data_IF_466810679353
#
_entry.id   IF_466810679353
#
_cell.length_a   1.000
_cell.length_b   1.000
_cell.length_c   1.000
_cell.angle_alpha   90.00
_cell.angle_beta   90.00
_cell.angle_gamma   90.00
#
_symmetry.space_group_name_H-M   'P 1'
#
loop_
_entity.id
_entity.type
_entity.pdbx_description
1 polymer ?
#
# COMPACT_ATOMS: atom_id res chain seq x y z
N UNK A 1 -20.73 -3.81 12.20
CA UNK A 1 -19.49 -3.07 11.81
C UNK A 1 -18.88 -3.63 10.46
N UNK A 2 -18.17 -3.30 9.39
CA UNK A 2 -17.75 -3.65 8.49
C UNK A 2 -16.28 -3.85 9.17
N UNK A 3 -15.52 -4.91 8.75
CA UNK A 3 -14.25 -4.85 9.04
C UNK A 3 -13.02 -4.32 8.67
N UNK A 4 -12.52 -3.94 9.40
CA UNK A 4 -11.11 -3.04 9.56
C UNK A 4 -10.19 -3.64 8.35
N UNK A 5 -9.94 -3.04 7.11
CA UNK A 5 -9.14 -2.95 5.99
C UNK A 5 -7.70 -2.60 6.48
N UNK A 6 -7.27 -3.64 6.04
CA UNK A 6 -5.16 -3.96 6.56
C UNK A 6 -4.89 -3.43 4.84
N UNK A 7 -4.10 -2.34 4.88
CA UNK A 7 -3.33 -1.77 4.11
C UNK A 7 -1.86 -1.45 4.19
N UNK A 8 -0.90 -2.00 3.36
CA UNK A 8 0.55 -2.21 3.50
C UNK A 8 1.18 -0.82 2.36
N UNK A 9 1.76 -0.18 2.70
CA UNK A 9 2.09 1.04 2.24
C UNK A 9 3.28 0.69 1.89
N UNK A 10 4.22 0.68 0.50
CA UNK A 10 5.34 0.99 -0.07
C UNK A 10 5.75 2.05 -0.14
N UNK A 11 6.60 2.84 0.26
CA UNK A 11 7.32 3.69 0.50
C UNK A 11 8.62 4.31 0.82
N UNK A 12 9.98 4.40 0.42
CA UNK A 12 10.77 5.20 0.83
C UNK A 12 11.45 6.08 1.51
N UNK A 13 10.46 6.70 0.76
CA UNK A 13 10.89 8.28 1.54
C UNK A 13 10.01 8.31 2.47
N UNK A 14 10.04 8.82 3.83
CA UNK A 14 9.41 8.67 5.03
C UNK A 14 8.80 9.66 5.27
N UNK A 15 8.59 11.17 4.58
CA UNK A 15 7.41 12.09 4.45
C UNK A 15 6.68 11.80 4.01
N UNK A 16 6.88 11.38 2.50
CA UNK A 16 5.62 11.30 1.51
C UNK A 16 4.99 9.53 2.41
N UNK A 17 5.48 8.93 2.99
CA UNK A 17 4.96 7.53 3.54
C UNK A 17 3.91 8.32 4.85
N UNK A 18 4.51 9.05 5.39
CA UNK A 18 3.81 9.88 6.83
C UNK A 18 2.59 10.60 5.81
N UNK A 19 2.41 11.19 4.81
CA UNK A 19 1.51 12.19 4.64
C UNK A 19 0.68 10.94 3.68
N UNK A 20 0.99 9.98 3.03
CA UNK A 20 0.21 8.71 2.49
C UNK A 20 -0.71 7.98 3.60
N UNK A 21 -0.05 7.81 4.66
CA UNK A 21 -0.28 7.16 5.97
C UNK A 21 -1.58 7.95 6.44
N UNK A 22 -1.59 9.71 6.65
CA UNK A 22 -2.55 10.37 7.30
C UNK A 22 -3.61 10.38 6.35
N UNK A 23 -3.31 10.33 4.66
CA UNK A 23 -4.61 10.81 3.94
C UNK A 23 -5.29 9.45 3.94
N UNK A 24 -4.66 7.75 4.12
CA UNK A 24 -5.52 6.54 4.74
C UNK A 24 -6.10 6.28 5.84
N UNK A 25 -5.32 7.16 6.32
CA UNK A 25 -6.14 7.08 7.82
C UNK A 25 -7.18 8.07 7.87
N UNK A 26 -7.39 9.14 7.46
CA UNK A 26 -8.33 10.32 7.83
C UNK A 26 -9.76 9.54 6.55
N UNK A 27 -9.78 8.52 5.73
CA UNK A 27 -10.49 8.08 5.13
C UNK A 27 -11.56 7.49 5.91
N UNK A 28 -12.54 7.05 5.03
CA UNK A 28 -14.13 7.11 6.34
C UNK A 28 -14.07 5.50 6.48
N UNK A 29 -13.81 4.88 5.17
CA UNK A 29 -13.06 3.51 5.18
C UNK A 29 -12.45 3.16 6.68
N UNK A 30 -12.64 2.43 7.66
CA UNK A 30 -11.92 1.77 8.50
C UNK A 30 -11.21 1.26 8.32
N UNK A 31 -10.14 1.63 7.96
CA UNK A 31 -8.65 1.11 7.96
C UNK A 31 -7.25 0.81 8.62
N UNK A 32 -6.37 -0.09 8.78
CA UNK A 32 -5.22 -0.05 9.36
C UNK A 32 -4.16 0.24 8.33
N UNK A 33 -3.48 1.55 8.81
CA UNK A 33 -2.49 0.82 7.42
C UNK A 33 -0.91 1.10 7.94
N UNK A 34 -0.43 0.33 7.23
CA UNK A 34 1.53 -0.26 8.06
C UNK A 34 2.09 0.95 6.99
N UNK A 35 3.43 0.91 7.19
CA UNK A 35 4.49 1.68 6.56
C UNK A 35 5.67 0.65 6.19
N UNK A 36 5.58 0.05 4.78
CA UNK A 36 7.09 -0.51 4.94
C UNK A 36 8.09 0.43 3.86
N UNK A 37 9.00 0.90 4.32
CA UNK A 37 10.29 1.36 3.81
C UNK A 37 10.72 0.41 2.46
N UNK A 38 10.73 -0.28 2.09
CA UNK A 38 11.60 -1.07 1.42
C UNK A 38 10.93 -2.64 1.25
N UNK A 39 11.25 -3.60 -0.14
CA UNK A 39 10.56 -4.88 -0.15
C UNK A 39 11.23 -6.05 1.22
N UNK A 40 12.29 -5.77 1.90
CA UNK A 40 12.53 -6.16 2.96
C UNK A 40 11.73 -6.20 4.05
N UNK A 41 11.11 -5.08 4.74
CA UNK A 41 9.97 -4.55 5.10
C UNK A 41 8.40 -4.91 5.27
N UNK A 42 8.51 -4.82 3.95
CA UNK A 42 7.43 -5.63 3.79
C UNK A 42 7.08 -6.74 3.31
N UNK A 43 7.88 -7.75 3.14
CA UNK A 43 7.88 -9.04 3.34
C UNK A 43 7.78 -9.39 4.90
N UNK A 44 8.21 -9.00 5.76
CA UNK A 44 8.43 -9.05 6.98
C UNK A 44 6.58 -8.76 7.73
N UNK A 45 6.18 -7.97 6.63
CA UNK A 45 4.42 -7.40 7.14
C UNK A 45 3.86 -8.87 6.58
N UNK A 46 3.82 -8.95 5.42
CA UNK A 46 3.40 -9.75 4.71
C UNK A 46 3.54 -11.15 5.32
N UNK A 47 4.40 -11.89 6.19
CA UNK A 47 4.96 -12.54 7.31
C UNK A 47 3.71 -12.54 8.07
N UNK A 48 3.51 -11.86 8.74
CA UNK A 48 2.80 -11.40 9.85
C UNK A 48 1.53 -11.61 9.60
N UNK A 49 0.57 -10.50 8.67
CA UNK A 49 -0.59 -10.85 8.13
C UNK A 49 -0.62 -10.40 6.66
N UNK A 50 -1.68 -11.30 6.08
CA UNK A 50 -1.77 -11.10 4.72
C UNK A 50 -2.85 -9.94 4.88
N UNK A 51 -2.26 -8.66 4.32
CA UNK A 51 -3.15 -7.60 3.67
C UNK A 51 -4.23 -7.66 2.88
N UNK A 52 -5.26 -6.73 3.50
CA UNK A 52 -6.14 -6.66 2.36
C UNK A 52 -5.77 -5.95 1.03
N UNK A 53 -4.58 -5.15 0.87
CA UNK A 53 -3.98 -4.47 -0.49
C UNK A 53 -3.12 -3.77 -0.38
N UNK A 54 -1.90 -3.55 -1.01
CA UNK A 54 -0.75 -3.09 -1.08
C UNK A 54 -0.76 -2.06 -1.86
N UNK A 55 -0.43 -0.72 -1.13
CA UNK A 55 -0.48 0.58 -1.95
C UNK A 55 0.93 1.06 -2.43
N UNK A 56 1.35 0.88 -3.79
CA UNK A 56 3.27 1.34 -3.74
C UNK A 56 3.02 2.85 -4.20
N UNK A 57 3.59 3.14 -3.34
CA UNK A 57 4.18 4.99 -3.52
C UNK A 57 5.38 5.24 -4.08
N UNK A 58 5.82 4.76 -5.40
CA UNK A 58 7.14 5.19 -5.77
C UNK A 58 7.40 6.24 -5.76
N UNK A 59 8.90 6.36 -4.94
CA UNK A 59 9.37 8.11 -5.77
C UNK A 59 9.48 8.39 -7.00
N UNK A 60 8.90 9.26 -7.87
CA UNK A 60 8.67 9.52 -9.74
C UNK A 60 10.85 9.94 -9.88
N UNK A 61 11.40 10.07 -8.89
CA UNK A 61 12.69 10.77 -9.33
C UNK A 61 14.09 9.37 -8.27
N UNK A 62 13.34 8.01 -7.50
CA UNK A 62 14.11 7.45 -7.41
C UNK A 62 13.87 6.16 -8.45
N UNK A 63 15.03 5.99 -9.33
CA UNK A 63 15.17 4.79 -9.99
C UNK A 63 14.76 3.19 -9.34
N UNK A 64 14.06 2.47 -8.15
CA UNK A 64 13.97 1.62 -7.61
C UNK A 64 12.48 1.26 -8.05
N UNK A 65 11.79 1.95 -8.11
CA UNK A 65 10.67 2.39 -8.16
C UNK A 65 9.46 0.81 -9.15
N UNK A 66 10.18 0.98 -10.26
CA UNK A 66 9.84 -0.14 -10.91
C UNK A 66 10.58 -1.58 -11.01
N UNK A 67 11.60 -1.53 -10.03
CA UNK A 67 12.40 -2.50 -9.77
C UNK A 67 11.51 -3.31 -8.51
N UNK A 68 10.49 -2.87 -7.38
CA UNK A 68 9.90 -3.14 -6.79
C UNK A 68 8.27 -3.98 -6.92
N UNK A 69 7.81 -3.83 -8.75
CA UNK A 69 6.88 -4.34 -9.22
C UNK A 69 7.30 -5.36 -9.20
N UNK A 70 8.46 -5.89 -10.27
CA UNK A 70 9.10 -6.94 -10.70
C UNK A 70 9.63 -8.07 -9.84
N UNK A 71 9.98 -7.42 -8.70
CA UNK A 71 10.29 -8.50 -7.37
C UNK A 71 9.19 -8.52 -6.16
N UNK A 72 8.06 -7.89 -6.49
CA UNK A 72 7.64 -8.46 -5.86
C UNK A 72 6.65 -9.31 -6.50
N UNK A 73 6.36 -9.29 -7.70
CA UNK A 73 5.82 -10.61 -8.76
C UNK A 73 5.93 -11.55 -8.52
N UNK A 74 7.43 -11.77 -8.22
CA UNK A 74 8.46 -12.63 -7.99
C UNK A 74 8.14 -13.28 -6.85
N UNK A 75 7.86 -12.61 -6.06
CA UNK A 75 7.64 -13.25 -4.39
C UNK A 75 6.36 -13.92 -4.41
N UNK A 76 6.28 -15.16 -4.33
CA UNK A 76 5.24 -16.03 -4.09
C UNK A 76 3.40 -15.10 -3.37
N UNK A 77 4.45 -14.45 -2.53
CA UNK A 77 3.58 -13.84 -0.95
C UNK A 77 2.80 -12.41 -1.54
N UNK A 78 2.85 -11.98 -2.72
CA UNK A 78 1.95 -11.56 -3.49
C UNK A 78 0.66 -11.96 -4.52
N UNK A 79 0.53 -13.43 -4.73
CA UNK A 79 -0.55 -13.88 -5.51
C UNK A 79 -1.77 -13.73 -4.84
N UNK A 80 -2.52 -13.02 -5.25
CA UNK A 80 -4.25 -12.49 -5.18
C UNK A 80 -4.01 -11.94 -4.40
N UNK A 81 -2.89 -10.67 -3.96
CA UNK A 81 -3.15 -9.44 -2.96
C UNK A 81 -3.56 -8.34 -4.10
N UNK A 82 -4.53 -7.61 -4.20
CA UNK A 82 -4.37 -6.37 -4.87
C UNK A 82 -3.49 -5.41 -4.82
N UNK A 83 -2.59 -5.38 -5.65
CA UNK A 83 -1.33 -3.77 -5.59
C UNK A 83 -1.78 -2.82 -6.62
N UNK A 84 -1.92 -1.40 -6.02
CA UNK A 84 -2.11 -0.36 -6.52
C UNK A 84 -1.10 0.47 -6.77
N UNK A 85 -0.37 1.18 -7.47
CA UNK A 85 0.51 1.76 -7.78
C UNK A 85 0.43 3.28 -8.25
N UNK A 86 0.84 4.07 -7.17
CA UNK A 86 0.58 5.19 -7.78
C UNK A 86 2.08 6.02 -7.63
N UNK A 87 2.21 6.98 -9.07
CA UNK A 87 3.12 7.77 -8.91
C UNK A 87 3.18 8.71 -8.24
N UNK A 88 1.87 9.75 -7.90
CA UNK A 88 0.94 10.27 -7.28
C UNK A 88 0.25 10.48 -6.30
N UNK A 89 0.63 10.22 -5.55
CA UNK A 89 -0.61 10.49 -4.27
C UNK A 89 -2.27 10.85 -4.81
N UNK A 90 -3.25 9.48 -4.78
CA UNK A 90 -4.24 10.65 -5.49
C UNK A 90 -5.30 10.97 -4.15
N UNK A 91 -6.23 11.53 -5.00
CA UNK A 91 -7.03 12.63 -4.33
C UNK A 91 -7.79 11.48 -2.94
N UNK A 92 -8.27 11.81 -1.70
CA UNK A 92 -9.08 11.38 -1.05
C UNK A 92 -10.56 10.68 -1.50
N UNK A 93 -11.01 11.14 -2.04
CA UNK A 93 -12.05 10.39 -2.97
C UNK A 93 -12.20 9.21 -3.71
N UNK A 94 -10.70 9.09 -4.64
CA UNK A 94 -10.21 8.61 -5.16
C UNK A 94 -9.56 7.22 -4.17
N UNK A 95 -9.13 7.62 -3.15
CA UNK A 95 -8.68 6.36 -2.06
C UNK A 95 -9.74 5.87 -1.42
N UNK A 96 -10.91 6.54 -1.43
CA UNK A 96 -12.46 5.67 -1.00
C UNK A 96 -12.60 4.96 -1.96
N UNK A 97 -12.87 5.43 -2.95
CA UNK A 97 -13.71 4.56 -4.33
C UNK A 97 -12.91 3.27 -4.44
N UNK A 98 -11.36 3.27 -4.36
CA UNK A 98 -10.68 2.17 -4.52
C UNK A 98 -10.94 1.37 -3.30
N UNK A 99 -10.67 2.04 -2.24
CA UNK A 99 -11.08 1.38 -0.69
C UNK A 99 -12.40 0.54 -0.45
N UNK A 100 -13.10 1.26 -1.42
CA UNK A 100 -14.89 0.85 -1.12
C UNK A 100 -15.39 -0.46 -2.16
N UNK A 101 -14.17 -0.53 -3.43
CA UNK A 101 -14.38 -1.70 -4.36
C UNK A 101 -13.26 -2.45 -4.36
N UNK A 102 -12.73 -3.03 -3.34
CA UNK A 102 -12.49 -4.18 -2.39
C UNK A 102 -13.09 -4.49 -1.56
N UNK A 103 -14.03 -5.32 -2.63
CA UNK A 103 -15.07 -6.35 -1.97
C UNK A 103 -14.62 -7.60 -1.36
N UNK A 104 -14.89 -8.56 -0.59
CA UNK A 104 -14.49 -9.34 0.14
C UNK A 104 -14.36 -10.67 -0.47
#
# INVERSE_FOLDING_TARGET
MAPRKHIVLLCDDPARAQRAQQMLEGVPVCATVEVAGDLFHLRRLLAVRIPDVIVLYPDPQSSPSMHYIKDLRKDIYADGIPVFIYPVLPDAHELVRMLTHLHP
#
